data_IF_448726828698
#
_entry.id   IF_448726828698
#
_cell.length_a   1.000
_cell.length_b   1.000
_cell.length_c   1.000
_cell.angle_alpha   90.00
_cell.angle_beta   90.00
_cell.angle_gamma   90.00
#
_symmetry.space_group_name_H-M   'P 1'
#
loop_
_entity.id
_entity.type
_entity.pdbx_description
1 polymer ?
#
# COMPACT_ATOMS: atom_id res chain seq x y z
N UNK A 1 -28.03 11.54 24.35
CA UNK A 1 -27.71 10.09 23.58
C UNK A 1 -26.61 9.37 23.46
N UNK A 2 -25.86 10.02 23.73
CA UNK A 2 -24.26 9.17 24.01
C UNK A 2 -24.46 8.45 25.28
N UNK A 3 -25.08 8.72 25.95
CA UNK A 3 -25.18 7.96 27.86
C UNK A 3 -26.40 6.51 27.35
N UNK A 4 -27.15 6.56 26.53
CA UNK A 4 -28.20 5.87 26.12
C UNK A 4 -27.02 4.68 25.96
N UNK A 5 -26.21 5.56 24.21
CA UNK A 5 -25.27 4.04 23.99
C UNK A 5 -24.63 3.64 24.74
N UNK A 6 -23.77 4.51 25.79
CA UNK A 6 -23.21 3.75 26.52
C UNK A 6 -24.19 2.64 27.60
N UNK A 7 -25.24 2.69 27.66
CA UNK A 7 -25.54 1.89 28.43
C UNK A 7 -26.58 0.49 27.85
N UNK A 8 -26.35 0.94 26.19
CA UNK A 8 -26.75 0.00 25.71
C UNK A 8 -25.36 -1.02 25.46
N UNK A 9 -24.22 -0.73 25.26
CA UNK A 9 -22.79 -1.55 25.46
C UNK A 9 -22.51 -2.41 26.93
N UNK A 10 -22.77 -1.42 27.60
CA UNK A 10 -23.01 -2.09 29.30
C UNK A 10 -23.75 -3.08 29.91
N UNK A 11 -24.76 -3.35 28.98
CA UNK A 11 -26.16 -4.24 29.19
C UNK A 11 -25.66 -5.22 28.30
N UNK A 12 -24.91 -5.59 26.95
CA UNK A 12 -24.54 -6.42 26.44
C UNK A 12 -22.73 -6.80 25.87
N UNK A 13 -22.07 -6.79 27.09
CA UNK A 13 -20.57 -6.35 27.00
C UNK A 13 -20.59 -7.42 25.92
N UNK A 14 -20.44 -8.59 26.11
CA UNK A 14 -20.03 -9.43 25.06
C UNK A 14 -20.05 -9.69 23.83
N UNK A 15 -21.53 -8.83 23.16
CA UNK A 15 -22.03 -8.85 21.90
C UNK A 15 -21.37 -7.71 21.26
N UNK A 16 -20.93 -6.81 21.84
CA UNK A 16 -20.30 -4.76 21.56
C UNK A 16 -18.91 -5.60 21.57
N UNK A 17 -18.24 -6.18 22.31
CA UNK A 17 -17.01 -6.61 22.34
C UNK A 17 -16.47 -7.55 21.40
N UNK A 18 -17.62 -8.98 20.63
CA UNK A 18 -17.70 -9.27 19.78
C UNK A 18 -17.65 -8.67 18.23
N UNK A 19 -18.64 -7.70 18.12
CA UNK A 19 -18.61 -7.25 17.24
C UNK A 19 -16.99 -6.21 16.96
N UNK A 20 -16.52 -5.40 17.92
CA UNK A 20 -15.32 -4.75 18.06
C UNK A 20 -14.21 -5.44 17.32
N UNK A 21 -14.18 -6.69 18.26
CA UNK A 21 -12.94 -7.21 17.77
C UNK A 21 -13.13 -7.76 16.39
N UNK A 22 -13.69 -8.35 15.86
CA UNK A 22 -14.58 -9.07 14.32
C UNK A 22 -14.55 -7.56 13.84
N UNK A 23 -14.51 -6.62 13.61
CA UNK A 23 -14.07 -5.37 13.19
C UNK A 23 -12.85 -4.87 13.02
N UNK A 24 -12.37 -5.24 14.44
CA UNK A 24 -11.12 -5.07 14.62
C UNK A 24 -9.92 -5.72 13.88
N UNK A 25 -10.41 -7.15 13.43
CA UNK A 25 -9.04 -8.05 13.16
C UNK A 25 -9.86 -7.84 11.58
N UNK A 26 -10.60 -7.74 11.10
CA UNK A 26 -11.08 -7.60 9.54
C UNK A 26 -10.13 -5.95 9.40
N UNK A 27 -10.43 -4.95 9.75
CA UNK A 27 -9.70 -3.86 9.27
C UNK A 27 -8.02 -3.86 9.84
N UNK A 28 -7.35 -4.78 10.87
CA UNK A 28 -6.02 -4.74 10.87
C UNK A 28 -5.43 -5.78 9.92
N UNK A 29 -6.29 -6.86 9.17
CA UNK A 29 -5.80 -7.29 7.60
C UNK A 29 -6.01 -6.41 6.50
N UNK A 30 -6.98 -5.31 6.24
CA UNK A 30 -6.87 -4.37 5.52
C UNK A 30 -6.05 -3.49 5.86
N UNK A 31 -5.44 -3.22 6.82
CA UNK A 31 -4.39 -2.32 7.24
C UNK A 31 -3.17 -2.93 6.75
N UNK A 32 -2.84 -3.94 7.19
CA UNK A 32 -1.85 -4.92 7.11
C UNK A 32 -1.39 -4.68 4.84
N UNK A 33 -2.85 -5.13 4.50
CA UNK A 33 -2.60 -5.04 3.05
C UNK A 33 -2.32 -3.26 2.31
N UNK A 34 -2.71 -2.73 2.88
CA UNK A 34 -2.68 -1.14 2.59
C UNK A 34 -0.77 -0.85 3.21
N UNK A 35 -0.57 -1.33 4.18
CA UNK A 35 1.19 -0.83 4.33
C UNK A 35 1.90 -1.85 3.32
N UNK A 36 1.43 -3.10 3.02
CA UNK A 36 2.59 -3.99 2.36
C UNK A 36 2.15 -3.49 0.64
N UNK A 37 1.30 -3.10 0.15
CA UNK A 37 0.97 -2.25 -0.84
C UNK A 37 1.88 -0.93 -1.20
N UNK A 38 1.54 0.01 -0.11
CA UNK A 38 2.45 1.01 -0.29
C UNK A 38 3.69 0.78 -0.36
N UNK A 39 4.47 -0.21 0.86
CA UNK A 39 5.62 -0.29 0.84
C UNK A 39 6.20 -1.62 -0.36
N UNK A 40 5.38 -1.71 -1.06
CA UNK A 40 5.96 -2.56 -2.66
C UNK A 40 5.77 -1.67 -3.60
N UNK A 41 4.90 -1.10 -3.06
CA UNK A 41 4.76 0.65 -4.43
C UNK A 41 5.92 1.81 -4.21
N UNK A 42 6.84 1.85 -2.64
CA UNK A 42 7.80 2.55 -2.23
C UNK A 42 9.02 1.91 -3.24
N UNK A 43 9.26 0.58 -3.07
CA UNK A 43 10.33 -0.38 -3.46
C UNK A 43 10.27 -0.66 -5.21
N UNK A 44 9.39 -0.55 -5.69
CA UNK A 44 9.21 -0.22 -7.19
C UNK A 44 9.60 1.02 -7.52
N UNK A 45 8.96 2.44 -6.82
CA UNK A 45 9.38 3.38 -7.30
C UNK A 45 11.08 3.96 -6.94
N UNK A 46 11.35 3.10 -6.14
CA UNK A 46 12.92 3.38 -5.72
C UNK A 46 13.53 2.58 -6.88
N UNK A 47 12.98 1.29 -7.30
CA UNK A 47 14.11 0.95 -8.77
C UNK A 47 13.69 1.35 -9.95
N UNK A 48 12.39 2.33 -10.15
CA UNK A 48 12.05 2.98 -11.72
C UNK A 48 12.94 4.12 -11.07
N UNK A 49 13.11 5.21 -10.17
CA UNK A 49 14.28 6.13 -9.99
C UNK A 49 15.76 5.71 -10.69
N UNK A 50 16.51 4.47 -10.88
CA UNK A 50 17.73 4.52 -11.11
C UNK A 50 17.77 3.98 -12.58
N UNK A 51 18.89 4.40 -12.97
CA UNK A 51 19.24 3.66 -14.37
C UNK A 51 18.47 2.18 -14.49
N UNK A 52 17.82 1.89 -15.51
CA UNK A 52 16.60 0.61 -15.47
C UNK A 52 17.87 -0.19 -16.67
N UNK A 53 18.15 0.33 -18.16
CA UNK A 53 19.07 0.02 -18.65
C UNK A 53 20.35 0.36 -18.84
N UNK A 54 21.22 -0.03 -18.69
CA UNK A 54 22.78 0.17 -19.28
C UNK A 54 23.42 -0.33 -20.64
N UNK A 55 23.50 0.44 -21.30
CA UNK A 55 24.11 0.10 -22.96
C UNK A 55 25.78 0.51 -22.85
N UNK A 56 26.61 -0.10 -22.77
CA UNK A 56 28.29 -0.24 -22.67
C UNK A 56 28.55 0.13 -24.29
N UNK A 57 29.57 1.14 -24.16
CA UNK A 57 30.18 1.47 -25.15
C UNK A 57 31.07 1.27 -25.71
N UNK A 58 31.86 0.72 -26.94
CA UNK A 58 33.17 0.45 -27.46
C UNK A 58 33.55 1.51 -27.41
N UNK A 59 35.18 1.10 -27.02
CA UNK A 59 36.38 2.09 -26.96
C UNK A 59 36.44 2.54 -28.11
N UNK A 60 36.09 2.27 -29.02
CA UNK A 60 36.18 3.46 -30.31
C UNK A 60 34.85 4.44 -30.25
N UNK A 61 34.04 4.24 -29.76
CA UNK A 61 32.94 5.45 -29.68
C UNK A 61 33.22 6.81 -29.14
N UNK A 62 32.84 7.74 -30.31
CA UNK A 62 33.05 8.99 -30.24
C UNK A 62 32.19 9.74 -29.48
N UNK A 63 32.34 11.02 -28.85
CA UNK A 63 31.50 11.63 -28.20
C UNK A 63 30.25 12.11 -28.82
N UNK A 64 30.75 12.26 -30.32
CA UNK A 64 29.57 12.59 -31.21
C UNK A 64 28.44 11.35 -31.59
N UNK A 65 28.85 9.96 -31.31
CA UNK A 65 28.47 9.20 -31.15
C UNK A 65 27.00 8.76 -30.31
N UNK A 66 28.16 9.20 -29.30
CA UNK A 66 27.23 9.24 -28.04
C UNK A 66 25.68 10.34 -27.71
N UNK A 67 26.41 11.52 -28.34
CA UNK A 67 25.04 12.80 -28.39
C UNK A 67 24.20 11.91 -29.17
N UNK A 68 24.51 11.13 -30.61
CA UNK A 68 23.34 10.73 -32.01
C UNK A 68 22.38 9.71 -31.46
N UNK A 69 23.31 8.96 -29.93
CA UNK A 69 22.88 7.68 -29.48
C UNK A 69 21.54 8.67 -28.50
N UNK A 70 22.18 9.14 -27.81
CA UNK A 70 21.06 10.33 -27.17
C UNK A 70 20.18 11.07 -27.49
N UNK A 71 20.79 12.02 -28.62
CA UNK A 71 18.68 12.48 -29.12
C UNK A 71 17.98 11.35 -29.86
N UNK A 72 18.73 10.40 -30.40
CA UNK A 72 17.68 9.61 -31.11
C UNK A 72 16.84 8.66 -29.69
N UNK A 73 17.22 8.38 -28.72
CA UNK A 73 16.71 8.06 -27.64
C UNK A 73 15.58 9.02 -27.18
N UNK A 74 16.61 10.74 -26.79
CA UNK A 74 15.27 11.25 -26.26
C UNK A 74 13.57 11.79 -27.46
N UNK A 75 14.41 11.86 -28.43
CA UNK A 75 13.52 11.90 -29.30
C UNK A 75 12.26 10.70 -29.71
N UNK A 76 12.65 9.59 -29.23
CA UNK A 76 11.49 8.51 -28.59
C UNK A 76 9.95 9.11 -27.62
N UNK A 77 10.47 10.07 -26.97
CA UNK A 77 9.32 10.71 -25.85
C UNK A 77 9.41 9.41 -24.63
N UNK A 78 9.98 8.30 -24.88
CA UNK A 78 9.78 6.88 -24.08
C UNK A 78 11.00 6.91 -22.94
N UNK A 79 11.95 7.74 -22.86
CA UNK A 79 13.07 8.00 -22.31
C UNK A 79 13.23 8.99 -21.18
N UNK A 80 12.86 9.15 -19.81
CA UNK A 80 12.88 10.21 -18.79
C UNK A 80 14.37 10.78 -18.72
N UNK A 81 15.86 10.00 -18.53
CA UNK A 81 16.71 10.29 -18.80
C UNK A 81 17.86 9.89 -19.27
N UNK A 82 18.98 10.08 -19.88
CA UNK A 82 20.25 9.59 -20.28
C UNK A 82 21.55 10.26 -19.37
N UNK A 83 22.11 9.04 -19.55
CA UNK A 83 23.37 10.12 -18.34
C UNK A 83 24.41 9.21 -19.29
N UNK A 84 25.65 9.69 -19.80
CA UNK A 84 26.86 9.55 -19.96
C UNK A 84 27.58 8.73 -18.50
N UNK A 85 28.47 7.80 -18.56
CA UNK A 85 29.43 7.61 -17.83
C UNK A 85 30.73 7.26 -18.39
N UNK A 86 31.71 7.64 -17.63
CA UNK A 86 33.03 7.93 -18.50
C UNK A 86 33.63 6.95 -17.65
N UNK A 87 34.70 6.34 -18.55
CA UNK A 87 35.47 5.34 -17.79
C UNK A 87 35.95 5.79 -16.38
N UNK A 88 36.53 7.18 -15.81
CA UNK A 88 36.79 7.58 -15.19
C UNK A 88 35.69 7.63 -13.56
N UNK A 89 34.23 7.56 -14.36
CA UNK A 89 33.54 7.60 -13.24
C UNK A 89 32.77 6.43 -13.23
N UNK A 90 32.89 5.53 -13.98
CA UNK A 90 32.61 4.13 -13.79
C UNK A 90 33.61 3.69 -12.96
N UNK A 91 34.79 3.35 -12.69
CA UNK A 91 35.93 3.43 -11.68
C UNK A 91 35.37 3.80 -10.31
N UNK A 92 35.14 5.44 -10.48
CA UNK A 92 34.66 5.70 -9.03
C UNK A 92 33.65 4.81 -8.41
N UNK A 93 32.49 5.18 -9.32
CA UNK A 93 31.15 4.08 -9.03
C UNK A 93 31.96 2.72 -8.28
N UNK A 94 32.52 1.86 -9.17
CA UNK A 94 33.25 0.75 -8.59
C UNK A 94 33.48 0.90 -7.55
N UNK A 95 34.62 1.84 -7.41
CA UNK A 95 35.50 2.23 -5.84
C UNK A 95 34.24 2.90 -4.81
N UNK A 96 33.16 3.38 -5.09
CA UNK A 96 32.18 3.50 -3.99
C UNK A 96 31.16 2.30 -3.56
N UNK A 97 30.69 1.46 -4.38
CA UNK A 97 29.78 0.52 -4.13
C UNK A 97 30.86 -1.13 -3.50
N UNK A 98 32.04 -0.94 -3.73
CA UNK A 98 32.96 -1.88 -3.67
C UNK A 98 33.99 -1.68 -2.24
N UNK A 99 33.73 -0.66 -1.68
CA UNK A 99 34.96 -0.07 -0.40
C UNK A 99 35.29 -0.97 0.58
N UNK A 100 34.10 -1.73 0.84
CA UNK A 100 34.31 -3.14 1.91
C UNK A 100 35.16 -3.87 1.40
N UNK A 101 35.56 -4.46 0.13
CA UNK A 101 36.23 -5.69 -0.62
C UNK A 101 37.37 -4.55 -1.19
N UNK A 102 38.84 -4.73 -0.25
CA UNK A 102 39.89 -4.16 -0.96
C UNK A 102 40.97 -4.55 -2.11
N UNK A 103 40.63 -6.11 -2.00
CA UNK A 103 40.89 -6.83 -3.07
C UNK A 103 40.10 -6.96 -4.29
N UNK A 104 39.14 -6.26 -4.55
CA UNK A 104 38.47 -6.00 -5.63
C UNK A 104 39.35 -4.49 -6.33
N UNK A 105 39.46 -3.15 -5.31
CA UNK A 105 39.90 -2.41 -6.18
C UNK A 105 41.22 -2.22 -6.36
N UNK A 106 41.87 -3.17 -6.20
CA UNK A 106 43.52 -3.23 -6.58
C UNK A 106 43.48 -3.60 -7.97
N UNK A 107 42.12 -4.28 -8.26
CA UNK A 107 42.18 -5.30 -9.74
C UNK A 107 42.13 -4.44 -10.91
N UNK A 108 41.25 -3.56 -10.30
CA UNK A 108 40.39 -2.91 -11.62
C UNK A 108 40.67 -1.38 -11.39
N UNK A 109 41.11 -1.11 -13.17
CA UNK A 109 41.47 0.18 -13.50
C UNK A 109 40.59 1.10 -14.39
N UNK A 110 40.81 2.30 -14.35
CA UNK A 110 39.96 2.58 -15.88
C UNK A 110 40.34 2.23 -16.92
N UNK A 111 40.87 1.35 -17.40
CA UNK A 111 40.70 0.66 -18.76
C UNK A 111 39.83 -0.19 -19.12
N UNK A 112 39.79 -0.93 -17.95
CA UNK A 112 39.04 -2.35 -17.93
C UNK A 112 38.04 -1.88 -17.82
N UNK A 113 37.28 -1.05 -17.65
CA UNK A 113 35.68 -0.63 -17.31
C UNK A 113 35.40 0.00 -18.80
N UNK A 114 34.35 0.15 -19.49
CA UNK A 114 34.14 0.40 -20.39
C UNK A 114 33.24 1.91 -19.69
N UNK A 115 32.95 2.86 -20.98
CA UNK A 115 31.83 3.87 -20.77
C UNK A 115 30.59 3.13 -21.24
N UNK A 116 29.52 3.78 -20.78
CA UNK A 116 28.20 3.50 -20.47
C UNK A 116 27.16 5.14 -20.64
N UNK A 117 26.37 4.19 -21.75
CA UNK A 117 24.81 5.26 -21.13
C UNK A 117 23.63 4.77 -20.54
N UNK A 118 23.48 5.38 -19.37
CA UNK A 118 22.99 4.71 -18.00
C UNK A 118 21.46 5.52 -18.69
N UNK A 119 20.24 4.61 -18.97
CA UNK A 119 18.47 5.37 -19.51
C UNK A 119 17.67 4.89 -18.28
N UNK A 120 17.04 5.65 -17.90
CA UNK A 120 15.82 5.71 -17.26
C UNK A 120 14.83 5.71 -18.25
N UNK A 121 13.86 5.07 -17.98
CA UNK A 121 12.40 5.19 -19.14
C UNK A 121 11.20 5.86 -18.25
N UNK A 122 10.30 6.47 -19.25
CA UNK A 122 9.01 6.95 -18.43
C UNK A 122 7.96 5.85 -18.15
N UNK A 123 8.16 4.67 -18.86
CA UNK A 123 7.30 3.64 -18.55
C UNK A 123 8.30 2.37 -18.40
N UNK A 124 7.88 1.75 -17.72
CA UNK A 124 8.69 0.10 -17.50
C UNK A 124 8.81 -0.49 -19.14
N UNK A 125 7.11 -0.64 -19.54
CA UNK A 125 6.58 -1.05 -20.71
C UNK A 125 7.82 -0.79 -21.54
N UNK A 126 8.06 -0.01 -22.00
CA UNK A 126 9.16 1.05 -22.68
C UNK A 126 10.62 0.27 -22.83
N UNK A 127 11.12 -0.20 -21.86
CA UNK A 127 12.52 -0.97 -21.30
C UNK A 127 12.57 -2.13 -22.15
N UNK A 128 12.23 -2.83 -22.86
CA UNK A 128 12.27 -3.73 -23.83
C UNK A 128 12.78 -3.24 -25.05
N UNK A 129 11.81 -2.21 -25.40
CA UNK A 129 12.13 -1.84 -26.75
C UNK A 129 13.35 -0.99 -26.88
N UNK A 130 13.20 -0.32 -25.89
CA UNK A 130 14.85 1.32 -25.36
C UNK A 130 16.29 -0.20 -25.74
N UNK A 131 15.86 -1.39 -24.89
CA UNK A 131 17.16 -2.01 -24.89
C UNK A 131 17.72 -3.10 -26.20
N UNK A 132 16.38 -3.13 -26.91
CA UNK A 132 16.38 -3.62 -28.05
C UNK A 132 17.03 -3.03 -29.56
N UNK A 133 16.53 -1.69 -29.30
CA UNK A 133 16.84 -0.49 -30.28
C UNK A 133 18.59 -0.43 -29.73
N UNK A 134 18.85 -0.43 -28.49
CA UNK A 134 20.44 -0.46 -28.22
C UNK A 134 21.25 -0.92 -28.81
N UNK A 135 20.95 -2.58 -28.66
CA UNK A 135 21.43 -3.20 -29.15
C UNK A 135 22.06 -3.44 -30.73
N UNK A 136 20.67 -2.78 -31.63
CA UNK A 136 21.34 -2.58 -33.01
C UNK A 136 22.04 -2.03 -33.26
N UNK A 137 22.44 -0.43 -31.76
CA UNK A 137 23.62 0.67 -32.43
C UNK A 137 25.14 0.11 -32.36
N UNK A 138 25.53 0.12 -33.62
CA UNK A 138 27.08 -0.56 -33.74
C UNK A 138 28.26 0.12 -32.60
N UNK A 139 28.05 1.54 -32.26
CA UNK A 139 28.77 1.89 -30.86
C UNK A 139 28.96 1.33 -29.91
N UNK A 140 27.77 0.44 -29.66
CA UNK A 140 26.87 -0.37 -28.29
C UNK A 140 27.80 -1.84 -28.65
N UNK A 141 28.72 -2.05 -27.48
CA UNK A 141 28.91 -3.45 -27.07
C UNK A 141 28.16 -4.52 -26.71
N UNK A 142 27.28 -3.96 -25.04
CA UNK A 142 26.50 -5.00 -24.51
C UNK A 142 25.13 -3.93 -23.86
N UNK A 143 24.37 -4.58 -23.86
CA UNK A 143 23.02 -3.93 -23.02
C UNK A 143 22.46 -4.56 -22.07
N UNK A 144 23.07 -4.31 -20.62
CA UNK A 144 22.06 -5.01 -19.42
C UNK A 144 21.15 -4.14 -19.32
N UNK A 145 20.38 -5.17 -19.21
CA UNK A 145 18.81 -5.13 -18.50
C UNK A 145 18.03 -5.46 -17.78
N UNK A 146 18.04 -5.84 -16.62
CA UNK A 146 16.73 -6.55 -15.46
C UNK A 146 15.72 -6.66 -15.62
N UNK A 147 14.83 -7.00 -17.13
CA UNK A 147 14.10 -7.07 -17.59
C UNK A 147 12.81 -7.98 -15.96
N UNK A 148 13.35 -9.29 -16.07
CA UNK A 148 12.67 -9.96 -14.66
C UNK A 148 12.62 -9.20 -13.89
N UNK A 149 13.56 -8.89 -13.10
CA UNK A 149 13.29 -8.22 -11.71
C UNK A 149 12.73 -7.32 -11.73
N UNK A 150 12.28 -6.51 -12.89
CA UNK A 150 11.50 -5.08 -12.77
C UNK A 150 10.19 -5.40 -12.87
N UNK A 151 9.87 -6.55 -14.27
CA UNK A 151 8.36 -6.77 -14.23
C UNK A 151 7.99 -7.56 -13.36
N UNK A 152 8.70 -8.51 -12.67
CA UNK A 152 8.51 -9.48 -11.71
C UNK A 152 7.58 -8.38 -10.37
N UNK A 153 8.27 -7.39 -9.95
CA UNK A 153 8.36 -6.57 -9.11
C UNK A 153 6.96 -5.78 -9.21
N UNK A 154 7.09 -5.27 -10.51
CA UNK A 154 5.46 -4.79 -10.71
C UNK A 154 4.30 -5.77 -10.62
N UNK A 155 4.37 -6.91 -11.52
CA UNK A 155 3.01 -8.04 -11.48
C UNK A 155 2.90 -8.33 -10.01
N UNK A 156 4.22 -8.65 -9.27
CA UNK A 156 3.87 -8.76 -7.72
C UNK A 156 3.00 -7.51 -6.97
N UNK A 157 3.60 -6.51 -7.18
CA UNK A 157 2.49 -5.02 -6.67
C UNK A 157 1.17 -5.33 -7.18
N UNK A 158 1.02 -5.21 -8.87
CA UNK A 158 -0.45 -5.21 -8.97
C UNK A 158 -1.06 -6.64 -8.83
N UNK A 159 -0.70 -7.26 -8.16
CA UNK A 159 -1.25 -8.61 -7.83
C UNK A 159 -1.89 -8.89 -6.61
N UNK A 160 -0.49 -8.18 -5.78
CA UNK A 160 -0.98 -7.69 -4.05
C UNK A 160 -2.37 -6.72 -3.99
N UNK A 161 -2.11 -6.24 -4.60
CA UNK A 161 -3.17 -4.49 -4.90
C UNK A 161 -4.65 -5.26 -5.17
N UNK A 162 -4.55 -6.46 -6.15
CA UNK A 162 -6.35 -6.69 -6.43
C UNK A 162 -6.54 -7.18 -5.74
N UNK A 163 -5.23 -8.64 -4.83
CA UNK A 163 -5.77 -9.70 -3.94
C UNK A 163 -6.21 -8.76 -2.63
N UNK A 164 -5.59 -7.76 -1.66
CA UNK A 164 -5.95 -6.95 -1.34
C UNK A 164 -7.21 -6.12 -1.14
N UNK A 165 -7.84 -5.69 -2.47
CA UNK A 165 -8.94 -4.96 -2.72
C UNK A 165 -10.02 -6.30 -2.25
N UNK A 166 -10.01 -7.62 -3.31
CA UNK A 166 -10.79 -8.44 -3.25
C UNK A 166 -11.12 -8.93 -1.56
N UNK A 167 -9.89 -9.06 -0.81
CA UNK A 167 -9.78 -9.51 0.64
C UNK A 167 -10.72 -8.79 1.30
N UNK A 168 -10.06 -7.17 1.17
CA UNK A 168 -10.40 -5.71 1.54
C UNK A 168 -12.11 -5.87 1.77
N UNK A 169 -12.72 -6.27 0.61
CA UNK A 169 -14.10 -6.50 0.07
C UNK A 169 -14.70 -7.26 0.69
N UNK A 170 -14.52 -8.42 0.61
CA UNK A 170 -14.72 -9.44 1.76
C UNK A 170 -14.87 -9.30 2.71
N UNK A 171 -14.04 -8.58 3.48
CA UNK A 171 -13.70 -8.45 5.03
C UNK A 171 -15.08 -7.43 5.20
N UNK A 172 -14.89 -6.54 4.57
CA UNK A 172 -15.76 -5.37 4.89
C UNK A 172 -17.53 -5.61 4.64
N UNK A 173 -17.42 -6.53 4.04
CA UNK A 173 -18.57 -7.46 4.27
C UNK A 173 -19.06 -8.32 5.14
N UNK A 174 -17.77 -8.84 5.64
CA UNK A 174 -18.63 -9.74 6.62
C UNK A 174 -18.61 -9.14 7.95
N UNK A 175 -18.19 -7.65 8.44
CA UNK A 175 -18.10 -6.85 9.40
C UNK A 175 -19.57 -6.24 9.22
N UNK A 176 -19.84 -5.85 8.19
CA UNK A 176 -21.30 -5.49 7.66
C UNK A 176 -22.33 -6.12 8.47
N UNK A 177 -22.43 -7.08 7.82
CA UNK A 177 -22.84 -8.38 8.28
C UNK A 177 -22.83 -8.70 10.16
N UNK A 178 -21.90 -8.77 10.72
CA UNK A 178 -21.09 -8.51 12.21
C UNK A 178 -22.50 -7.88 12.56
N UNK A 179 -22.49 -6.63 12.45
CA UNK A 179 -22.62 -5.60 13.03
C UNK A 179 -24.33 -5.85 12.97
N UNK A 180 -24.84 -6.04 12.02
CA UNK A 180 -26.52 -5.91 11.32
C UNK A 180 -26.59 -7.11 12.32
N UNK A 181 -26.27 -8.29 12.46
CA UNK A 181 -26.70 -9.67 13.15
C UNK A 181 -26.76 -9.30 14.72
N UNK A 182 -25.75 -8.91 15.39
CA UNK A 182 -25.00 -8.36 16.36
C UNK A 182 -26.49 -6.97 16.86
N UNK A 183 -26.68 -6.27 16.02
CA UNK A 183 -27.48 -5.55 16.10
C UNK A 183 -29.48 -5.87 16.13
N UNK A 184 -29.70 -6.46 15.36
CA UNK A 184 -30.69 -7.42 15.20
C UNK A 184 -30.89 -8.14 16.64
N UNK A 185 -29.96 -8.58 17.37
CA UNK A 185 -30.09 -9.74 18.32
C UNK A 185 -30.73 -8.31 19.36
N UNK A 186 -29.80 -7.54 20.06
CA UNK A 186 -30.11 -6.19 20.72
C UNK A 186 -31.65 -6.00 20.53
N UNK A 187 -31.87 -5.55 19.50
CA UNK A 187 -33.25 -4.97 18.82
C UNK A 187 -34.43 -5.95 18.98
N UNK A 188 -34.05 -7.02 18.74
CA UNK A 188 -35.12 -8.19 19.34
C UNK A 188 -35.14 -8.55 20.91
N UNK A 189 -34.37 -8.20 21.51
CA UNK A 189 -34.16 -8.40 23.03
C UNK A 189 -34.38 -7.15 23.34
N UNK A 190 -35.03 -6.18 23.06
CA UNK A 190 -35.24 -4.95 23.67
C UNK A 190 -36.87 -4.50 22.57
N UNK A 191 -37.58 -6.01 22.02
CA UNK A 191 -38.92 -5.56 21.74
C UNK A 191 -39.66 -4.73 22.43
N UNK A 192 -39.84 -5.43 23.75
CA UNK A 192 -40.82 -4.73 24.83
C UNK A 192 -41.03 -3.05 24.84
N UNK A 193 -39.78 -2.95 25.75
CA UNK A 193 -39.09 -1.39 25.16
C UNK A 193 -39.51 -1.00 24.36
N UNK A 194 -39.47 -1.06 22.83
CA UNK A 194 -39.76 0.03 21.61
C UNK A 194 -40.90 0.06 21.58
N UNK A 195 -42.02 -1.22 21.77
CA UNK A 195 -43.58 -1.14 21.77
C UNK A 195 -43.57 -0.41 22.87
N UNK A 196 -43.28 -0.27 24.11
CA UNK A 196 -43.80 0.83 25.21
C UNK A 196 -43.67 2.54 24.33
N UNK A 197 -42.14 2.26 24.05
CA UNK A 197 -41.68 4.00 23.71
C UNK A 197 -42.69 4.18 22.41
N UNK A 198 -43.22 3.09 21.46
CA UNK A 198 -43.92 3.55 20.51
C UNK A 198 -45.72 3.99 20.99
N UNK A 199 -46.27 3.58 21.27
CA UNK A 199 -47.18 3.41 22.70
C UNK A 199 -47.57 4.74 23.40
N UNK A 200 -46.09 5.25 23.76
CA UNK A 200 -46.07 6.68 24.02
C UNK A 200 -45.89 7.76 23.27
N UNK A 201 -45.78 7.61 21.52
CA UNK A 201 -45.89 8.20 21.01
C UNK A 201 -44.56 8.66 20.53
N UNK A 202 -43.49 7.89 21.22
CA UNK A 202 -42.39 8.04 20.75
C UNK A 202 -41.84 8.60 19.12
N UNK A 203 -40.86 9.48 18.29
CA UNK A 203 -41.10 9.48 16.86
C UNK A 203 -39.64 8.09 16.65
N UNK A 204 -39.99 7.85 15.30
CA UNK A 204 -38.99 7.06 15.02
C UNK A 204 -38.13 7.04 14.75
N UNK A 205 -37.29 8.45 14.70
CA UNK A 205 -35.95 8.83 15.13
C UNK A 205 -35.56 8.66 16.07
N UNK A 206 -36.34 8.92 16.99
CA UNK A 206 -35.69 8.77 18.83
C UNK A 206 -35.57 6.76 19.27
N UNK A 207 -36.08 6.44 18.40
CA UNK A 207 -35.91 4.79 18.82
C UNK A 207 -34.95 4.35 17.95
N UNK A 208 -34.70 5.01 16.48
CA UNK A 208 -33.62 4.03 15.39
C UNK A 208 -31.96 5.05 16.03
N UNK A 209 -31.85 6.29 16.54
CA UNK A 209 -30.91 6.96 16.33
C UNK A 209 -30.11 6.33 17.46
N UNK A 210 -30.07 5.87 18.63
CA UNK A 210 -29.13 5.14 19.41
C UNK A 210 -28.63 3.68 18.48
N UNK A 211 -29.29 2.85 17.95
CA UNK A 211 -28.65 1.81 17.65
C UNK A 211 -27.70 2.28 15.98
N UNK A 212 -28.16 3.75 15.50
CA UNK A 212 -27.22 3.86 14.86
C UNK A 212 -25.87 4.41 15.31
N UNK A 213 -25.79 5.03 16.23
CA UNK A 213 -24.61 5.65 16.79
C UNK A 213 -23.83 4.61 17.23
N UNK A 214 -24.78 3.00 17.91
CA UNK A 214 -24.07 2.39 18.17
C UNK A 214 -23.60 1.01 17.38
N UNK A 215 -23.98 1.50 16.11
CA UNK A 215 -23.24 0.82 15.09
C UNK A 215 -21.70 1.59 14.57
N UNK A 216 -22.08 2.65 14.40
CA UNK A 216 -20.60 3.87 14.10
C UNK A 216 -20.00 3.68 15.44
N UNK A 217 -20.50 3.69 16.29
CA UNK A 217 -19.40 3.42 17.10
C UNK A 217 -18.58 2.07 17.17
N UNK A 218 -19.27 1.00 17.06
CA UNK A 218 -18.30 -0.47 16.58
C UNK A 218 -17.38 -0.09 15.51
N UNK A 219 -17.93 0.68 14.65
CA UNK A 219 -16.70 0.89 13.14
C UNK A 219 -15.76 1.68 13.97
N UNK A 220 -15.55 2.67 14.35
CA UNK A 220 -14.56 3.54 14.96
C UNK A 220 -13.84 2.68 15.80
N UNK A 221 -14.84 2.02 16.61
CA UNK A 221 -13.56 1.40 17.73
C UNK A 221 -13.01 0.29 16.65
N UNK A 222 -13.31 -0.47 16.49
CA UNK A 222 -12.86 -1.81 15.47
C UNK A 222 -11.60 -0.94 14.46
N UNK A 223 -11.77 0.55 14.05
CA UNK A 223 -11.16 1.27 13.01
C UNK A 223 -9.34 1.41 13.91
N UNK A 224 -10.28 1.92 15.09
CA UNK A 224 -8.79 2.61 16.18
C UNK A 224 -8.06 1.70 16.44
N UNK A 225 -8.59 0.46 17.29
CA UNK A 225 -8.33 -0.68 17.60
C UNK A 225 -7.14 -1.16 16.32
N UNK A 226 -7.47 -1.76 15.31
CA UNK A 226 -6.95 -2.27 13.75
C UNK A 226 -5.40 -0.90 14.27
N UNK A 227 -5.56 0.85 13.63
CA UNK A 227 -4.69 1.06 13.48
C UNK A 227 -3.83 1.32 14.15
N UNK A 228 -3.99 0.91 15.85
CA UNK A 228 -2.88 0.91 17.00
C UNK A 228 -2.38 -0.44 16.93
N UNK A 229 -2.91 -1.73 16.50
CA UNK A 229 -2.23 -2.96 15.90
C UNK A 229 -1.25 -3.20 15.12
N UNK A 230 -1.59 -2.46 13.91
CA UNK A 230 -0.82 -2.04 12.72
C UNK A 230 0.13 -1.44 13.24
N UNK A 231 -0.19 -0.54 14.03
CA UNK A 231 1.09 0.57 14.07
C UNK A 231 2.37 -0.26 15.17
N UNK A 232 2.04 -1.39 15.89
CA UNK A 232 2.83 -1.53 17.02
C UNK A 232 3.23 -3.46 16.18
N UNK A 233 2.74 -3.64 15.21
CA UNK A 233 3.41 -4.52 14.46
C UNK A 233 3.86 -3.88 13.34
N UNK A 234 4.00 -2.62 12.73
CA UNK A 234 4.58 -1.95 12.25
C UNK A 234 5.97 -1.63 12.64
N UNK A 235 5.90 -1.41 14.16
CA UNK A 235 7.60 -0.96 14.73
C UNK A 235 8.30 -2.06 15.19
N UNK A 236 7.59 -2.63 15.88
CA UNK A 236 8.28 -4.39 15.84
C UNK A 236 8.78 -5.05 14.88
N UNK A 237 8.46 -4.79 13.79
CA UNK A 237 9.03 -5.35 12.38
C UNK A 237 10.03 -4.60 11.61
N UNK A 238 10.07 -3.83 12.25
CA UNK A 238 10.85 -2.37 11.62
C UNK A 238 12.21 -2.82 11.18
N UNK A 239 13.01 -3.26 12.61
CA UNK A 239 14.25 -4.14 13.03
C UNK A 239 14.24 -5.41 11.45
N UNK A 240 13.71 -5.97 11.55
CA UNK A 240 13.82 -7.48 10.90
C UNK A 240 13.61 -7.12 9.27
N UNK A 241 12.28 -5.87 8.94
CA UNK A 241 12.80 -5.05 7.50
C UNK A 241 13.70 -4.63 7.15
N UNK A 242 14.39 -3.94 8.15
CA UNK A 242 15.72 -2.82 7.67
C UNK A 242 16.87 -4.09 7.21
N UNK A 243 17.08 -5.12 8.02
CA UNK A 243 17.71 -6.35 8.10
C UNK A 243 17.44 -7.21 6.24
N UNK A 244 16.30 -7.15 6.09
CA UNK A 244 16.00 -7.72 4.77
C UNK A 244 16.32 -6.98 3.52
N UNK A 245 15.90 -5.27 3.78
CA UNK A 245 15.74 -4.27 2.62
C UNK A 245 16.75 -3.63 2.96
N UNK A 246 17.90 -3.86 3.47
CA UNK A 246 19.05 -3.31 3.90
C UNK A 246 19.59 -2.84 2.28
N UNK A 247 19.22 -1.12 2.30
CA UNK A 247 19.87 -0.37 1.00
C UNK A 247 18.52 0.19 -0.26
N UNK A 248 17.25 0.08 0.43
CA UNK A 248 16.07 0.99 0.45
C UNK A 248 16.28 1.72 1.59
N UNK A 249 15.80 2.65 1.23
CA UNK A 249 15.21 3.77 2.40
C UNK A 249 14.00 3.87 2.48
N UNK A 250 13.46 3.13 2.71
CA UNK A 250 12.11 2.92 3.39
C UNK A 250 11.69 3.03 4.83
N UNK A 251 12.51 3.30 5.20
CA UNK A 251 12.20 3.57 6.85
C UNK A 251 12.87 4.89 7.30
N UNK A 252 12.50 5.46 8.35
CA UNK A 252 11.11 5.18 9.14
C UNK A 252 9.85 5.47 8.78
N UNK A 253 8.90 4.85 8.37
CA UNK A 253 8.10 5.40 8.35
C UNK A 253 7.04 6.32 8.54
N UNK A 254 7.22 7.53 7.42
CA UNK A 254 6.79 8.79 7.88
C UNK A 254 5.28 8.78 9.35
N UNK A 255 5.23 9.50 10.10
CA UNK A 255 3.71 9.51 10.69
C UNK A 255 2.89 10.05 10.27
N UNK A 256 2.94 11.01 9.15
CA UNK A 256 1.72 11.36 8.44
C UNK A 256 0.95 10.19 8.00
N UNK A 257 2.32 9.27 6.75
CA UNK A 257 1.09 8.11 6.26
C UNK A 257 0.14 7.08 6.86
N UNK A 258 1.00 6.92 8.43
CA UNK A 258 0.15 6.43 9.40
C UNK A 258 -0.96 6.91 9.76
N UNK A 259 -1.24 8.68 10.03
CA UNK A 259 -2.26 9.35 10.40
C UNK A 259 -3.39 9.00 8.81
N UNK A 260 -3.05 8.81 7.68
CA UNK A 260 -3.51 8.93 6.42
C UNK A 260 -3.99 7.91 6.26
N UNK A 261 -3.92 6.38 6.90
CA UNK A 261 -3.85 5.25 6.93
C UNK A 261 -5.53 5.20 8.40
N UNK A 262 -5.23 6.08 9.28
CA UNK A 262 -5.93 6.14 10.42
C UNK A 262 -7.29 6.57 9.60
N UNK A 263 -7.30 7.75 8.82
CA UNK A 263 -8.28 8.88 8.46
C UNK A 263 -8.96 7.98 7.83
N UNK A 264 -7.90 6.86 6.52
CA UNK A 264 -8.85 5.79 5.88
C UNK A 264 -9.70 4.60 6.56
N UNK A 265 -9.13 4.47 7.59
CA UNK A 265 -9.67 3.07 8.24
C UNK A 265 -10.94 3.58 9.40
N UNK A 266 -10.52 5.05 9.66
CA UNK A 266 -11.86 5.46 10.41
C UNK A 266 -13.23 5.78 9.48
N UNK A 267 -12.58 6.46 8.26
CA UNK A 267 -13.89 6.71 7.08
C UNK A 267 -14.59 5.34 6.80
N UNK A 268 -13.99 3.99 6.71
CA UNK A 268 -14.48 2.71 6.10
C UNK A 268 -15.21 2.01 7.41
N UNK A 269 -14.47 2.69 8.54
CA UNK A 269 -15.33 2.08 9.88
C UNK A 269 -17.07 2.82 9.98
N UNK A 270 -16.82 3.92 9.96
CA UNK A 270 -17.88 4.99 9.78
C UNK A 270 -19.33 4.30 8.71
N UNK A 271 -18.63 3.99 7.34
CA UNK A 271 -19.40 3.31 6.24
C UNK A 271 -20.07 2.46 6.40
N UNK A 272 -19.05 1.12 7.13
CA UNK A 272 -19.32 0.14 7.50
C UNK A 272 -20.48 0.07 8.79
N UNK A 273 -20.02 0.84 10.05
CA UNK A 273 -21.28 0.95 11.01
C UNK A 273 -22.11 1.74 10.78
N UNK A 274 -22.58 2.65 9.86
CA UNK A 274 -23.50 2.90 9.23
C UNK A 274 -24.30 1.96 8.42
N UNK A 275 -24.04 1.31 7.80
CA UNK A 275 -24.51 0.42 6.97
C UNK A 275 -25.10 -0.69 7.70
N UNK A 276 -23.98 -1.36 8.47
CA UNK A 276 -24.52 -2.45 9.30
C UNK A 276 -25.78 -2.30 9.97
N UNK A 277 -25.60 -0.60 10.62
CA UNK A 277 -27.07 -0.28 11.68
C UNK A 277 -28.19 -0.16 10.45
N UNK A 278 -28.00 0.30 9.68
CA UNK A 278 -28.93 1.02 8.81
C UNK A 278 -30.01 -0.29 8.45
N UNK A 279 -29.40 -1.44 7.78
CA UNK A 279 -29.92 -2.38 7.33
C UNK A 279 -30.32 -3.54 8.90
N UNK A 280 -29.71 -3.39 10.16
CA UNK A 280 -30.55 -3.84 10.94
C UNK A 280 -31.59 -3.30 11.49
N UNK A 281 -31.58 -2.02 11.52
CA UNK A 281 -32.87 -0.86 12.00
C UNK A 281 -34.21 -1.31 11.20
N UNK A 282 -33.71 -1.13 9.59
CA UNK A 282 -34.84 -1.17 8.85
C UNK A 282 -35.30 -2.46 8.24
N UNK A 283 -34.89 -3.78 8.92
CA UNK A 283 -35.24 -4.86 8.65
C UNK A 283 -36.00 -5.26 10.61
N UNK A 284 -35.44 -4.72 11.62
CA UNK A 284 -35.67 -5.25 12.70
C UNK A 284 -36.84 -3.98 13.74
N UNK A 285 -36.50 -3.38 13.53
CA UNK A 285 -37.32 -2.20 14.26
C UNK A 285 -38.62 -2.24 13.17
N UNK A 286 -38.81 -1.98 11.86
CA UNK A 286 -40.05 -2.28 10.59
C UNK A 286 -40.76 -3.63 11.00
N UNK A 287 -40.00 -4.59 11.45
CA UNK A 287 -40.73 -5.71 11.97
C UNK A 287 -41.71 -5.38 13.45
N UNK A 288 -41.31 -4.65 14.05
CA UNK A 288 -42.21 -4.44 15.42
C UNK A 288 -43.96 -3.79 15.68
N UNK A 289 -44.45 -4.34 15.15
CA UNK A 289 -45.97 -3.92 14.83
C UNK A 289 -46.18 -3.34 16.23
#
# INVERSE_FOLDING_TARGET
MLKIVKQHIIRSPYQSLAAILVVSFSFFVIAIFALLGAGSSAVLKYFESRPQVSAFLKDEAKPQDVELIRSRLEATGKVSQVTYISKEEALKIYQEQNKDKPLLLEMVTAKILPASLEISANELSALKEIAENLKKEPMVEDVIFQEDVITALSKWTITLRKVGIAIGAFLLFVSTLTILVILGMKISQRKEEIEILKLLGASSNYIRLPFYLEGIFYGLSGAFFSWGLSYLALLYGTPFLLSFLSGIPLFPVPILFMLEVLGGLLGLGLVVGFLGSFFAVARFVKSIK
#
